data_IF_374489897468
#
_entry.id   IF_374489897468
#
_cell.length_a   1.000
_cell.length_b   1.000
_cell.length_c   1.000
_cell.angle_alpha   90.00
_cell.angle_beta   90.00
_cell.angle_gamma   90.00
#
_symmetry.space_group_name_H-M   'P 1'
#
loop_
_entity.id
_entity.type
_entity.pdbx_description
1 polymer ?
#
# COMPACT_ATOMS: atom_id res chain seq x y z
N UNK A 1 6.38 -3.14 0.13
CA UNK A 1 5.69 -1.23 -0.17
C UNK A 1 6.63 -0.50 -0.44
N UNK A 2 6.15 1.23 -0.95
CA UNK A 2 6.89 2.01 -1.08
C UNK A 2 5.84 3.55 -1.49
N UNK A 3 6.52 4.10 -1.10
CA UNK A 3 6.36 5.11 -1.38
C UNK A 3 7.16 6.26 -2.48
N UNK A 4 6.94 6.98 -3.73
CA UNK A 4 7.48 7.83 -4.42
C UNK A 4 8.24 9.30 -4.52
N UNK A 5 8.97 9.51 -4.20
CA UNK A 5 9.49 11.08 -4.56
C UNK A 5 9.45 11.59 -5.88
N UNK A 6 9.27 12.56 -6.13
CA UNK A 6 9.91 13.45 -7.12
C UNK A 6 10.94 13.61 -6.87
N UNK A 7 11.81 14.31 -8.01
CA UNK A 7 13.36 15.31 -8.34
C UNK A 7 13.10 16.24 -7.08
N UNK A 8 12.26 17.24 -6.89
CA UNK A 8 12.20 17.90 -5.62
C UNK A 8 12.29 16.88 -4.45
N UNK A 9 12.63 15.87 -3.87
CA UNK A 9 12.27 15.82 -3.02
C UNK A 9 10.89 15.16 -2.19
N UNK A 10 9.77 16.13 -2.66
CA UNK A 10 8.17 15.32 -2.27
C UNK A 10 7.64 14.59 -2.94
N UNK A 11 7.05 14.39 -1.86
CA UNK A 11 6.17 13.25 -1.96
C UNK A 11 5.29 12.41 -3.13
N UNK A 12 4.64 11.64 -3.60
CA UNK A 12 3.57 11.51 -4.55
C UNK A 12 2.50 10.74 -4.00
N UNK A 13 1.60 11.32 -3.55
CA UNK A 13 0.22 10.51 -3.06
C UNK A 13 0.19 9.63 -3.37
N UNK A 14 -0.28 8.51 -2.84
CA UNK A 14 -0.63 7.64 -3.18
C UNK A 14 -1.79 6.51 -3.94
N UNK A 15 -2.87 8.03 -3.66
CA UNK A 15 -4.04 7.82 -4.56
C UNK A 15 -4.11 8.30 -5.84
N UNK A 16 -2.99 9.44 -6.23
CA UNK A 16 -2.25 9.63 -7.19
C UNK A 16 -1.72 8.48 -8.71
N UNK A 17 -1.04 7.40 -7.67
CA UNK A 17 -0.39 6.56 -7.97
C UNK A 17 -1.32 4.98 -8.11
N UNK A 18 -2.61 5.17 -7.43
CA UNK A 18 -3.34 4.52 -7.58
C UNK A 18 -4.12 4.84 -8.82
N UNK A 19 -4.76 5.83 -8.85
CA UNK A 19 -5.22 6.66 -10.17
C UNK A 19 -4.78 6.01 -11.69
N UNK A 20 -3.23 6.64 -11.55
CA UNK A 20 -2.76 6.08 -12.75
C UNK A 20 -2.38 4.87 -12.84
N UNK A 21 -1.81 3.81 -12.01
CA UNK A 21 -2.12 2.51 -12.16
C UNK A 21 -3.59 1.85 -12.69
N UNK A 22 -4.83 2.47 -12.09
CA UNK A 22 -5.97 2.15 -13.35
C UNK A 22 -6.02 2.33 -14.15
N UNK A 23 -5.18 3.14 -14.95
CA UNK A 23 -5.06 3.65 -16.44
C UNK A 23 -4.27 2.96 -16.99
N UNK A 24 -3.55 2.13 -16.57
CA UNK A 24 -2.44 1.02 -16.45
C UNK A 24 -3.15 -0.32 -17.02
N UNK A 25 -4.36 -0.66 -15.77
CA UNK A 25 -4.87 -1.67 -15.87
C UNK A 25 -4.22 -2.18 -14.20
N UNK A 26 -3.44 -1.63 -13.78
CA UNK A 26 -3.26 -2.27 -12.74
C UNK A 26 -3.90 -1.91 -11.10
N UNK A 27 -4.41 -2.77 -10.97
CA UNK A 27 -4.88 -2.67 -9.49
C UNK A 27 -3.40 -2.38 -8.27
N UNK A 28 -3.65 -1.92 -8.01
CA UNK A 28 -2.78 -1.57 -6.40
C UNK A 28 -3.21 -1.11 -4.80
N UNK A 29 -2.71 -1.72 -4.00
CA UNK A 29 -3.38 -1.70 -2.70
C UNK A 29 -2.58 -0.40 -2.08
N UNK A 30 -3.39 0.88 -1.27
CA UNK A 30 -2.99 1.87 -0.94
C UNK A 30 -3.60 2.21 0.34
N UNK A 31 -2.59 2.89 0.88
CA UNK A 31 -3.29 3.78 2.18
C UNK A 31 -2.53 3.64 3.36
N UNK A 32 -3.11 3.76 4.67
CA UNK A 32 -2.53 3.36 6.46
C UNK A 32 -3.02 2.01 6.57
N UNK A 33 -2.05 0.84 7.03
CA UNK A 33 -1.75 -0.32 7.33
C UNK A 33 -3.03 0.31 8.60
N UNK A 34 -4.11 -1.26 8.69
CA UNK A 34 -4.69 -1.29 9.71
C UNK A 34 -4.66 -1.89 10.97
N UNK A 35 -3.00 -1.43 11.10
CA UNK A 35 -2.41 -1.18 12.33
C UNK A 35 -1.60 0.35 12.20
N UNK A 36 -2.11 1.27 12.70
CA UNK A 36 -2.01 2.50 13.07
C UNK A 36 -0.40 2.75 13.48
N UNK A 37 0.38 1.89 14.42
CA UNK A 37 1.90 1.77 15.04
C UNK A 37 2.47 1.33 14.17
N UNK A 38 2.45 0.72 12.82
CA UNK A 38 2.69 0.35 11.96
C UNK A 38 3.43 1.61 10.86
N UNK A 39 2.33 2.27 10.46
CA UNK A 39 2.02 3.45 9.76
C UNK A 39 3.20 4.63 10.77
N UNK A 40 2.87 4.58 11.77
CA UNK A 40 3.71 5.35 12.46
C UNK A 40 5.20 5.24 12.35
N UNK A 41 5.62 3.89 12.66
CA UNK A 41 6.96 3.44 12.87
C UNK A 41 7.58 3.66 11.44
N UNK A 42 7.10 3.33 10.50
CA UNK A 42 7.93 3.01 8.86
C UNK A 42 7.17 4.70 8.11
N UNK A 43 6.75 5.27 8.32
CA UNK A 43 6.52 6.90 8.12
C UNK A 43 7.45 7.69 9.00
N UNK A 44 8.12 7.12 9.92
CA UNK A 44 8.93 7.70 10.82
C UNK A 44 8.27 9.55 11.95
N UNK A 45 6.80 9.03 11.60
CA UNK A 45 6.23 9.35 12.60
C UNK A 45 6.25 10.01 13.90
N UNK A 46 6.24 11.82 14.55
CA UNK A 46 5.98 11.05 15.84
C UNK A 46 4.66 11.35 16.28
N UNK A 47 4.53 11.07 17.94
CA UNK A 47 3.29 11.15 18.49
C UNK A 47 2.09 11.90 18.17
N UNK A 48 2.78 13.43 17.92
CA UNK A 48 2.28 14.75 17.76
C UNK A 48 1.99 14.53 16.32
N UNK A 49 2.62 14.15 15.35
CA UNK A 49 2.11 14.19 14.08
C UNK A 49 0.94 13.21 13.90
N UNK A 50 1.17 11.91 14.23
CA UNK A 50 -0.23 11.21 14.52
C UNK A 50 -0.98 11.69 15.21
N UNK A 51 -1.19 12.54 16.04
CA UNK A 51 -2.74 13.49 17.10
C UNK A 51 -2.96 14.68 15.88
N UNK A 52 -2.05 15.02 15.19
CA UNK A 52 -2.54 16.39 14.03
C UNK A 52 -3.14 15.84 12.95
N UNK A 53 -2.55 14.53 12.48
CA UNK A 53 -3.07 13.91 11.43
C UNK A 53 -4.94 13.62 11.91
N UNK A 54 -5.16 12.96 13.46
CA UNK A 54 -6.50 12.67 13.80
C UNK A 54 -7.30 13.83 14.19
N UNK A 55 -6.57 15.02 14.51
CA UNK A 55 -7.28 16.35 14.28
C UNK A 55 -7.77 17.10 13.44
N UNK A 56 -7.02 16.48 12.48
CA UNK A 56 -7.05 17.10 10.70
C UNK A 56 -8.15 15.94 10.09
N UNK A 57 -8.74 15.22 10.63
CA UNK A 57 -9.86 14.34 10.35
C UNK A 57 -9.44 13.11 9.18
N UNK A 58 -8.12 12.68 9.43
CA UNK A 58 -8.00 11.58 8.71
C UNK A 58 -8.18 10.24 9.39
N UNK A 59 -8.41 9.68 8.49
CA UNK A 59 -9.48 7.98 8.56
C UNK A 59 -8.67 7.67 7.67
N UNK A 60 -8.23 6.02 7.91
CA UNK A 60 -8.32 5.24 7.02
C UNK A 60 -8.95 4.70 6.01
N UNK A 61 -8.79 4.48 5.11
CA UNK A 61 -9.50 4.07 3.43
C UNK A 61 -9.81 5.72 2.85
N UNK A 62 -9.77 7.21 3.56
CA UNK A 62 -10.04 8.23 3.24
C UNK A 62 -9.33 8.73 1.96
N UNK A 63 -9.61 9.81 1.30
CA UNK A 63 -9.47 10.52 0.55
C UNK A 63 -7.71 11.00 0.61
N UNK A 64 -7.71 11.20 1.69
CA UNK A 64 -6.33 12.44 2.81
C UNK A 64 -4.67 11.42 2.42
N UNK A 65 -4.35 11.33 1.56
CA UNK A 65 -3.19 10.74 1.59
C UNK A 65 -1.65 11.26 1.58
N UNK A 66 -1.91 12.62 1.87
CA UNK A 66 -0.51 13.53 2.28
C UNK A 66 -1.10 14.80 3.18
N UNK A 67 -0.85 14.87 4.73
CA UNK A 67 -0.53 15.90 5.50
C UNK A 67 0.56 16.01 5.36
N UNK A 68 0.38 17.52 5.07
CA UNK A 68 1.79 18.45 5.40
C UNK A 68 2.90 17.86 4.28
N UNK A 69 2.62 17.76 3.21
CA UNK A 69 3.58 17.19 2.10
C UNK A 69 4.45 15.76 2.52
N UNK A 70 3.33 14.99 3.97
CA UNK A 70 3.65 14.05 4.54
C UNK A 70 3.41 12.54 4.42
N UNK A 71 3.20 11.60 3.85
CA UNK A 71 2.08 10.55 3.71
C UNK A 71 1.75 9.70 4.92
N UNK A 72 0.35 9.59 4.57
CA UNK A 72 -0.01 8.77 5.66
C UNK A 72 -0.49 7.28 5.65
N UNK A 73 0.26 6.87 4.26
CA UNK A 73 0.12 5.36 4.20
C UNK A 73 1.24 5.21 3.24
N UNK A 74 1.05 3.71 2.47
CA UNK A 74 1.89 3.58 1.18
C UNK A 74 1.28 2.80 0.13
N UNK A 75 1.78 2.37 -0.93
CA UNK A 75 1.78 1.78 -2.14
C UNK A 75 2.19 0.31 -1.75
N UNK A 76 1.12 -0.80 -1.41
CA UNK A 76 1.48 -2.12 -1.92
C UNK A 76 1.42 -2.51 -2.69
N UNK A 77 2.31 -3.18 -3.88
CA UNK A 77 2.06 -4.27 -4.98
C UNK A 77 2.56 -5.65 -4.30
N UNK A 78 1.42 -6.11 -4.72
CA UNK A 78 1.98 -7.83 -4.49
C UNK A 78 1.70 -8.51 -5.48
N UNK A 79 2.25 -9.47 -5.79
CA UNK A 79 2.29 -10.34 -6.79
C UNK A 79 1.49 -11.70 -6.45
N UNK A 80 0.76 -12.49 -7.24
CA UNK A 80 -0.13 -13.63 -6.69
C UNK A 80 0.62 -14.81 -7.49
N UNK A 81 -0.16 -16.21 -7.56
CA UNK A 81 0.07 -17.08 -8.10
C UNK A 81 -0.38 -16.81 -9.67
N UNK A 82 -1.37 -16.15 -9.98
CA UNK A 82 -1.53 -15.63 -11.50
C UNK A 82 -0.93 -14.41 -12.07
N UNK A 83 0.10 -13.78 -11.44
CA UNK A 83 1.15 -12.65 -11.85
C UNK A 83 2.29 -13.73 -12.94
N UNK A 84 2.25 -12.84 -14.25
CA UNK A 84 3.41 -12.85 -15.01
C UNK A 84 4.47 -12.14 -14.74
N UNK A 85 6.03 -12.24 -15.45
CA UNK A 85 6.72 -11.19 -15.84
C UNK A 85 6.11 -9.94 -16.20
N UNK A 86 5.39 -10.15 -17.55
CA UNK A 86 4.24 -9.01 -17.94
C UNK A 86 4.09 -8.14 -16.98
N UNK A 87 3.31 -8.58 -16.09
CA UNK A 87 2.88 -7.52 -14.75
C UNK A 87 3.18 -7.10 -14.34
N UNK A 88 4.94 -7.31 -13.95
CA UNK A 88 6.00 -6.42 -13.55
C UNK A 88 6.11 -5.78 -13.96
N UNK A 89 6.79 -6.06 -15.95
CA UNK A 89 6.71 -4.87 -16.29
C UNK A 89 6.24 -3.90 -16.61
N UNK A 90 4.59 -4.57 -16.98
CA UNK A 90 3.99 -3.23 -16.86
C UNK A 90 3.50 -2.14 -16.13
N UNK A 91 3.93 -2.90 -14.53
CA UNK A 91 4.10 -1.80 -13.53
C UNK A 91 5.61 -1.04 -13.41
N UNK A 92 6.45 -1.06 -13.66
CA UNK A 92 7.98 -0.51 -14.11
C UNK A 92 7.82 0.57 -15.08
N UNK A 93 6.77 0.32 -16.08
CA UNK A 93 6.57 1.22 -17.69
C UNK A 93 5.42 2.36 -16.54
N UNK A 94 4.56 1.56 -16.44
CA UNK A 94 3.67 2.61 -15.70
C UNK A 94 4.52 3.81 -14.77
N UNK A 95 5.66 2.91 -14.03
CA UNK A 95 6.22 4.07 -13.10
C UNK A 95 7.02 4.81 -13.79
N UNK A 96 7.73 4.32 -14.69
CA UNK A 96 8.58 5.30 -15.56
C UNK A 96 7.72 6.34 -16.33
N UNK A 97 6.72 5.67 -17.23
CA UNK A 97 5.88 6.80 -17.70
C UNK A 97 5.27 7.75 -16.99
N UNK A 98 4.90 7.69 -16.01
CA UNK A 98 3.97 8.83 -14.94
C UNK A 98 5.04 9.61 -13.84
N UNK A 99 6.09 8.94 -13.47
CA UNK A 99 6.81 9.74 -12.06
C UNK A 99 8.08 9.85 -12.30
N UNK A 100 8.65 9.07 -13.54
CA UNK A 100 9.93 9.15 -14.01
C UNK A 100 10.03 10.57 -14.52
N UNK A 101 11.00 11.57 -14.08
CA UNK A 101 11.01 13.05 -14.65
C UNK A 101 12.17 12.35 -15.83
N UNK A 102 11.88 12.94 -16.90
CA UNK A 102 12.07 12.97 -18.22
C UNK A 102 13.19 14.26 -18.44
N UNK A 103 14.11 14.06 -19.15
CA UNK A 103 14.14 15.06 -20.10
C UNK A 103 13.89 16.51 -20.59
N UNK A 104 14.00 17.45 -20.31
CA UNK A 104 13.26 19.09 -20.40
C UNK A 104 12.52 18.67 -22.35
N UNK A 105 11.51 18.33 -22.15
CA UNK A 105 10.64 18.49 -23.70
C UNK A 105 10.47 19.77 -24.15
N UNK A 106 11.45 20.30 -24.65
CA UNK A 106 11.46 22.09 -24.83
C UNK A 106 10.65 22.41 -26.22
N UNK A 107 8.85 22.43 -26.04
CA UNK A 107 7.85 22.41 -27.22
C UNK A 107 8.13 23.82 -27.26
N UNK A 108 9.28 23.86 -28.30
CA UNK A 108 9.17 25.22 -29.28
C UNK A 108 7.75 25.18 -30.39
N UNK A 109 7.45 26.32 -30.69
CA UNK A 109 6.29 26.13 -31.97
C UNK A 109 7.41 26.00 -32.70
N UNK A 110 6.50 25.49 -33.88
CA UNK A 110 7.05 25.23 -35.94
C UNK A 110 7.76 26.10 -36.16
N UNK A 111 8.85 26.17 -36.25
CA UNK A 111 9.45 27.70 -37.11
C UNK A 111 10.36 28.22 -35.90
N UNK A 112 9.98 28.83 -34.49
CA UNK A 112 10.53 29.07 -33.67
C UNK A 112 12.06 28.66 -33.54
N UNK A 113 12.63 29.59 -33.87
CA UNK A 113 14.37 29.47 -33.56
C UNK A 113 14.64 30.34 -32.27
N UNK A 114 15.64 29.56 -30.98
CA UNK A 114 15.96 30.27 -30.16
C UNK A 114 17.27 31.12 -30.21
N UNK A 115 17.23 32.11 -29.99
CA UNK A 115 18.11 32.99 -29.93
C UNK A 115 19.54 32.72 -29.87
N UNK A 116 20.69 32.99 -30.05
CA UNK A 116 22.01 32.36 -30.08
C UNK A 116 22.12 33.10 -28.50
N UNK A 117 23.02 32.43 -27.72
CA UNK A 117 22.96 32.98 -26.17
C UNK A 117 21.94 33.62 -25.43
N UNK A 118 20.67 32.74 -25.68
CA UNK A 118 19.93 33.02 -24.69
C UNK A 118 19.54 32.46 -23.48
N UNK A 119 19.76 33.72 -22.23
CA UNK A 119 19.61 32.88 -21.17
C UNK A 119 18.60 32.47 -20.52
N UNK A 120 18.20 31.59 -20.24
CA UNK A 120 16.66 30.99 -19.34
C UNK A 120 17.07 30.60 -17.86
N UNK A 121 16.03 30.77 -16.70
CA UNK A 121 16.35 29.79 -15.55
C UNK A 121 15.38 28.97 -15.60
N UNK A 122 15.76 28.25 -14.73
CA UNK A 122 14.89 27.39 -14.24
C UNK A 122 14.90 26.70 -12.72
N UNK A 123 14.15 26.73 -11.86
CA UNK A 123 14.42 26.57 -10.46
C UNK A 123 15.42 27.53 -10.50
N UNK A 124 16.76 26.97 -9.52
CA UNK A 124 17.97 27.31 -9.39
C UNK A 124 19.06 27.19 -10.25
N UNK A 125 18.61 27.05 -11.40
CA UNK A 125 19.68 26.22 -12.61
C UNK A 125 19.22 27.83 -13.86
N UNK A 126 20.48 28.34 -14.54
CA UNK A 126 20.59 29.17 -15.66
C UNK A 126 21.16 27.82 -16.92
N UNK A 127 20.33 28.20 -17.88
CA UNK A 127 20.73 27.87 -19.07
C UNK A 127 21.34 28.59 -20.51
N UNK A 128 22.04 28.48 -20.77
CA UNK A 128 22.56 29.39 -22.17
C UNK A 128 22.48 28.18 -23.62
N UNK A 129 21.96 28.66 -24.71
CA UNK A 129 21.56 28.07 -25.73
C UNK A 129 23.24 28.14 -26.60
N UNK A 130 23.38 27.62 -27.27
CA UNK A 130 24.57 27.41 -28.35
C UNK A 130 24.14 27.42 -29.69
N UNK A 131 22.97 28.46 -29.97
CA UNK A 131 22.64 27.84 -31.78
C UNK A 131 21.75 26.78 -31.87
N UNK A 132 20.60 26.81 -32.31
CA UNK A 132 19.61 25.43 -32.55
C UNK A 132 18.69 24.86 -31.14
N UNK A 133 18.84 23.54 -31.55
CA UNK A 133 18.20 22.67 -30.32
C UNK A 133 19.59 22.24 -28.81
N UNK A 134 20.33 22.90 -29.21
CA UNK A 134 21.68 22.46 -28.02
C UNK A 134 21.69 23.55 -27.14
N UNK A 135 21.66 23.25 -25.48
CA UNK A 135 21.42 23.62 -24.62
C UNK A 135 22.78 23.36 -23.73
N UNK A 136 23.36 24.27 -22.91
CA UNK A 136 24.45 23.73 -22.20
C UNK A 136 23.76 24.61 -20.96
N UNK A 137 23.96 23.38 -19.94
CA UNK A 137 23.36 23.87 -18.43
C UNK A 137 24.63 24.59 -18.04
N UNK A 138 24.24 26.18 -17.42
CA UNK A 138 25.38 26.94 -16.78
C UNK A 138 25.36 26.58 -14.94
N UNK A 139 26.80 26.09 -14.84
CA UNK A 139 26.63 25.48 -13.52
C UNK A 139 26.47 26.61 -12.28
N UNK A 140 25.49 27.17 -11.38
CA UNK A 140 25.44 27.88 -10.41
C UNK A 140 26.66 27.68 -9.36
N UNK A 141 27.58 28.57 -8.60
CA UNK A 141 28.03 28.42 -7.57
C UNK A 141 27.53 28.91 -6.73
N UNK A 142 28.03 27.86 -5.70
CA UNK A 142 26.62 27.59 -4.37
C UNK A 142 27.99 27.14 -3.82
N UNK A 143 28.07 28.58 -2.73
CA UNK A 143 28.97 28.96 -1.48
C UNK A 143 29.04 27.96 -0.54
N UNK A 144 29.93 27.50 -0.03
CA UNK A 144 30.59 26.37 0.80
C UNK A 144 29.47 25.93 1.98
N UNK A 145 29.17 24.41 2.01
CA UNK A 145 28.30 23.69 2.86
C UNK A 145 28.36 22.36 2.78
N UNK A 146 28.57 21.52 3.09
CA UNK A 146 28.91 20.05 2.38
C UNK A 146 27.82 19.40 2.27
N UNK A 147 27.24 18.57 1.39
CA UNK A 147 28.23 17.25 1.30
C UNK A 147 28.42 16.56 0.15
N UNK A 148 29.76 16.21 -0.49
CA UNK A 148 30.43 15.78 -1.67
C UNK A 148 29.93 14.15 -1.65
N UNK A 149 29.62 13.49 -2.32
CA UNK A 149 29.99 12.15 -3.38
C UNK A 149 29.63 11.96 -4.95
N UNK A 150 30.04 12.19 -5.56
CA UNK A 150 30.01 12.06 -7.12
C UNK A 150 30.35 10.71 -7.45
N UNK A 151 29.07 10.04 -7.60
CA UNK A 151 29.04 8.92 -8.74
C UNK A 151 28.46 8.73 -9.52
N UNK A 152 28.97 9.05 -10.64
CA UNK A 152 27.97 9.39 -12.15
C UNK A 152 27.95 7.67 -12.53
N UNK A 153 26.44 7.09 -12.57
CA UNK A 153 26.03 5.65 -13.07
C UNK A 153 25.72 6.08 -14.60
N UNK A 154 26.44 6.23 -15.46
CA UNK A 154 26.64 5.79 -17.23
C UNK A 154 25.44 4.65 -16.94
N UNK A 155 24.55 5.01 -17.68
CA UNK A 155 23.51 3.89 -17.71
C UNK A 155 22.95 4.24 -19.47
N UNK A 156 24.52 3.15 -19.85
CA UNK A 156 24.39 3.28 -21.40
C UNK A 156 22.86 2.27 -21.64
N UNK A 157 22.23 2.38 -22.85
CA UNK A 157 21.27 0.84 -23.45
C UNK A 157 22.02 -0.05 -23.93
N UNK A 158 22.33 -1.16 -23.60
CA UNK A 158 23.05 -2.56 -23.99
C UNK A 158 23.92 -3.32 -22.97
N UNK A 159 23.83 -4.11 -22.47
CA UNK A 159 24.22 -5.41 -22.25
C UNK A 159 23.04 -6.12 -21.45
N UNK A 160 23.16 -7.13 -22.19
CA UNK A 160 22.63 -8.49 -21.45
C UNK A 160 21.76 -8.97 -19.70
N UNK A 161 21.32 -8.66 -19.40
CA UNK A 161 21.08 -9.40 -17.78
C UNK A 161 21.61 -10.92 -18.33
N UNK A 162 22.88 -10.74 -17.66
CA UNK A 162 23.61 -12.16 -16.99
C UNK A 162 22.66 -12.66 -16.14
N UNK A 163 21.90 -13.56 -16.47
CA UNK A 163 21.10 -14.62 -15.82
C UNK A 163 22.38 -15.60 -14.77
N UNK A 164 23.21 -15.56 -14.36
CA UNK A 164 24.14 -16.14 -14.01
C UNK A 164 24.41 -15.54 -12.12
N UNK A 165 23.91 -14.50 -11.73
CA UNK A 165 24.32 -13.63 -10.51
C UNK A 165 23.00 -14.05 -9.50
N UNK A 166 21.94 -14.89 -9.70
CA UNK A 166 21.19 -15.51 -8.96
C UNK A 166 21.58 -16.77 -8.03
N UNK A 167 22.31 -17.24 -8.01
CA UNK A 167 22.93 -18.67 -7.84
C UNK A 167 23.88 -18.84 -6.68
N UNK A 168 24.21 -17.45 -5.80
CA UNK A 168 24.90 -17.94 -4.98
C UNK A 168 23.86 -17.67 -3.51
N UNK A 169 23.04 -17.65 -3.52
CA UNK A 169 22.60 -17.40 -1.76
C UNK A 169 22.33 -18.97 -0.70
N UNK A 170 23.56 -19.13 -0.18
CA UNK A 170 23.57 -19.85 0.61
C UNK A 170 22.80 -20.83 1.31
N UNK A 171 22.96 -21.99 1.41
CA UNK A 171 21.98 -22.73 1.67
C UNK A 171 21.54 -22.86 3.11
N UNK A 172 20.97 -22.17 3.49
CA UNK A 172 20.18 -21.85 5.08
C UNK A 172 19.33 -23.11 5.57
N UNK A 173 20.08 -23.90 6.48
CA UNK A 173 19.94 -24.91 7.27
C UNK A 173 18.23 -25.12 7.82
N UNK A 174 17.66 -25.74 6.83
CA UNK A 174 15.98 -25.89 6.47
C UNK A 174 15.37 -25.49 8.13
N UNK A 175 15.40 -24.17 8.29
CA UNK A 175 14.53 -24.21 9.43
C UNK A 175 13.68 -24.81 9.47
N UNK A 176 12.78 -26.06 10.23
CA UNK A 176 11.72 -26.76 10.35
C UNK A 176 11.25 -25.57 10.82
N UNK A 177 9.87 -25.35 10.33
CA UNK A 177 8.61 -24.40 10.27
C UNK A 177 7.72 -24.77 11.14
N UNK A 178 7.60 -24.59 12.24
CA UNK A 178 6.26 -25.36 12.63
C UNK A 178 5.08 -24.46 12.84
N UNK A 179 3.99 -24.50 12.37
CA UNK A 179 2.74 -23.72 12.70
C UNK A 179 2.32 -23.95 13.88
N UNK A 180 2.24 -23.02 15.18
CA UNK A 180 2.54 -22.73 16.44
C UNK A 180 0.84 -22.65 16.67
N UNK A 181 0.19 -21.90 15.96
CA UNK A 181 -1.72 -21.36 16.06
C UNK A 181 -2.22 -21.26 15.15
N UNK A 182 -3.49 -21.66 15.07
CA UNK A 182 -4.39 -21.00 14.04
C UNK A 182 -5.60 -20.59 14.21
N UNK A 183 -5.68 -19.55 13.70
CA UNK A 183 -7.02 -18.84 13.33
C UNK A 183 -8.06 -18.60 13.13
N UNK A 184 -9.37 -18.77 13.10
CA UNK A 184 -10.52 -18.04 12.01
C UNK A 184 -11.33 -16.85 13.11
N UNK A 185 -11.99 -16.35 12.42
CA UNK A 185 -12.72 -15.43 12.62
C UNK A 185 -13.99 -15.63 11.85
N UNK A 186 -14.94 -16.44 12.39
CA UNK A 186 -16.03 -16.80 12.09
C UNK A 186 -17.19 -15.43 12.21
N UNK A 187 -17.19 -14.43 12.95
CA UNK A 187 -18.03 -13.34 12.76
C UNK A 187 -17.39 -12.12 12.58
N UNK A 188 -17.28 -11.45 11.96
CA UNK A 188 -16.61 -10.04 11.19
C UNK A 188 -16.61 -9.43 12.67
N UNK A 189 -15.59 -8.34 12.26
CA UNK A 189 -15.08 -6.93 13.64
C UNK A 189 -15.06 -7.91 15.12
N UNK A 190 -15.32 -9.53 15.39
CA UNK A 190 -15.53 -9.96 16.77
C UNK A 190 -13.94 -10.66 16.86
N UNK A 191 -13.64 -11.08 18.10
CA UNK A 191 -12.55 -12.02 18.70
C UNK A 191 -12.40 -12.76 17.61
N UNK A 192 -10.90 -13.15 17.24
CA UNK A 192 -10.06 -14.72 16.95
C UNK A 192 -11.14 -16.20 17.68
N UNK A 193 -11.22 -17.05 16.97
CA UNK A 193 -11.34 -18.25 17.52
C UNK A 193 -10.41 -19.30 17.08
N UNK A 194 -9.95 -19.47 18.15
CA UNK A 194 -8.19 -20.23 17.99
C UNK A 194 -8.79 -21.92 17.55
N UNK A 195 -8.23 -22.57 16.88
CA UNK A 195 -8.31 -24.02 16.40
C UNK A 195 -7.09 -24.69 17.21
N UNK A 196 -7.81 -25.29 17.71
CA UNK A 196 -6.75 -26.44 18.59
C UNK A 196 -6.26 -27.92 18.12
N UNK A 197 -7.13 -28.30 17.16
CA UNK A 197 -6.64 -29.57 16.48
C UNK A 197 -7.01 -29.56 15.13
N UNK A 198 -7.71 -30.33 14.35
CA UNK A 198 -7.65 -29.92 12.61
C UNK A 198 -9.15 -29.29 12.46
N UNK A 199 -8.84 -28.56 11.14
CA UNK A 199 -9.77 -28.31 10.55
C UNK A 199 -10.07 -27.92 9.18
N UNK A 200 -11.16 -27.75 8.46
CA UNK A 200 -11.53 -28.20 7.20
C UNK A 200 -11.14 -26.87 6.14
N UNK A 201 -10.43 -27.39 5.04
CA UNK A 201 -10.12 -26.76 4.30
C UNK A 201 -10.93 -26.49 3.38
N UNK A 202 -11.57 -25.16 2.66
CA UNK A 202 -12.33 -25.09 1.68
C UNK A 202 -12.15 -24.71 0.17
N UNK A 203 -12.60 -24.52 -0.61
CA UNK A 203 -12.23 -23.66 -1.95
C UNK A 203 -12.39 -22.30 -1.65
N UNK A 204 -12.94 -21.88 -0.61
CA UNK A 204 -12.95 -20.62 -0.24
C UNK A 204 -11.91 -20.31 1.03
N UNK A 205 -11.56 -21.04 1.39
CA UNK A 205 -10.17 -21.19 2.97
C UNK A 205 -10.58 -22.01 3.93
N UNK A 206 -10.61 -21.39 5.00
CA UNK A 206 -10.45 -22.39 6.19
C UNK A 206 -12.33 -22.24 6.27
N UNK A 207 -12.90 -23.27 6.86
CA UNK A 207 -14.42 -23.78 6.76
C UNK A 207 -15.00 -22.52 8.13
N UNK A 208 -16.05 -21.81 8.05
CA UNK A 208 -16.45 -20.77 8.71
C UNK A 208 -15.73 -19.36 8.89
N UNK A 209 -14.37 -19.69 8.05
CA UNK A 209 -13.62 -17.92 8.33
C UNK A 209 -14.52 -16.89 7.78
N UNK A 210 -15.03 -15.54 8.39
CA UNK A 210 -15.57 -14.54 8.08
C UNK A 210 -16.82 -15.32 7.20
N UNK A 211 -17.56 -15.90 7.50
CA UNK A 211 -18.62 -16.46 7.07
C UNK A 211 -20.29 -15.42 7.99
N UNK A 212 -19.94 -14.83 8.79
CA UNK A 212 -20.81 -14.08 9.88
C UNK A 212 -20.54 -12.38 9.90
N UNK A 213 -21.57 -11.82 9.98
CA UNK A 213 -20.82 -9.98 10.39
C UNK A 213 -22.61 -9.57 11.27
N UNK A 214 -22.30 -8.66 12.22
CA UNK A 214 -23.76 -8.34 12.61
C UNK A 214 -24.16 -6.85 12.16
N UNK A 215 -24.82 -6.62 12.33
CA UNK A 215 -25.99 -5.68 11.34
C UNK A 215 -26.49 -4.70 12.32
N UNK A 216 -26.94 -3.20 12.12
CA UNK A 216 -27.76 -2.66 12.62
C UNK A 216 -28.94 -3.03 11.85
N UNK A 217 -30.10 -2.16 12.44
CA UNK A 217 -32.06 -2.56 11.88
C UNK A 217 -32.00 -2.32 10.55
N UNK A 218 -31.09 -1.26 10.07
CA UNK A 218 -31.01 -0.44 8.64
C UNK A 218 -30.24 -1.98 7.71
N UNK A 219 -29.75 -3.12 8.42
CA UNK A 219 -28.86 -4.00 7.81
C UNK A 219 -27.37 -3.44 7.11
N UNK A 220 -26.95 -2.68 7.66
CA UNK A 220 -25.51 -1.81 7.74
C UNK A 220 -24.38 -2.98 8.59
N UNK A 221 -23.44 -3.39 8.16
CA UNK A 221 -22.63 -3.98 8.51
C UNK A 221 -21.84 -2.84 9.73
N UNK A 222 -21.72 -3.33 11.26
CA UNK A 222 -21.33 -2.78 11.79
C UNK A 222 -19.49 -3.10 12.21
N UNK A 223 -18.63 -2.63 12.29
CA UNK A 223 -17.48 -2.47 12.61
C UNK A 223 -16.75 -2.09 13.48
N UNK A 224 -15.55 -2.45 13.84
CA UNK A 224 -14.72 -2.23 15.07
C UNK A 224 -14.39 -0.67 14.90
N UNK A 225 -13.95 0.16 13.95
CA UNK A 225 -14.18 1.56 13.76
C UNK A 225 -15.47 2.01 14.38
N UNK A 226 -16.49 1.11 13.97
CA UNK A 226 -17.85 2.27 14.70
C UNK A 226 -18.16 1.71 16.21
N UNK A 227 -17.86 0.60 16.30
CA UNK A 227 -18.03 -0.01 17.38
C UNK A 227 -17.04 -0.89 18.13
N UNK A 228 -15.97 -0.57 18.85
CA UNK A 228 -14.57 -0.86 19.11
C UNK A 228 -15.32 -2.39 20.39
N UNK A 229 -15.98 -2.40 21.28
CA UNK A 229 -16.88 -3.63 21.85
C UNK A 229 -17.02 -4.50 21.00
N UNK A 230 -17.31 -4.53 19.67
CA UNK A 230 -17.40 -6.09 18.78
C UNK A 230 -16.14 -6.62 19.39
N UNK A 231 -14.78 -5.78 19.50
CA UNK A 231 -13.58 -7.11 19.65
C UNK A 231 -13.73 -7.72 20.85
N UNK A 232 -14.30 -7.54 22.28
CA UNK A 232 -15.10 -8.33 23.20
C UNK A 232 -15.72 -9.22 22.97
N UNK A 233 -16.45 -9.88 21.83
CA UNK A 233 -17.20 -10.60 21.00
C UNK A 233 -16.00 -11.83 20.98
N UNK A 234 -16.61 -13.03 21.86
CA UNK A 234 -15.36 -14.02 21.25
C UNK A 234 -16.72 -15.73 21.02
N UNK A 235 -16.22 -15.25 19.55
CA UNK A 235 -17.29 -16.47 18.85
C UNK A 235 -16.49 -18.08 19.14
N UNK A 236 -17.37 -18.89 19.30
CA UNK A 236 -16.82 -20.09 19.67
C UNK A 236 -18.02 -21.06 18.59
N UNK A 237 -17.30 -22.22 17.98
CA UNK A 237 -18.14 -22.95 16.76
C UNK A 237 -17.83 -24.67 17.89
N UNK A 238 -19.29 -24.88 18.29
CA UNK A 238 -19.21 -26.29 18.42
C UNK A 238 -20.22 -26.86 16.50
N UNK A 239 -19.58 -28.05 16.25
CA UNK A 239 -19.69 -28.46 14.72
C UNK A 239 -20.35 -29.52 15.03
N UNK A 240 -20.38 -30.13 16.25
CA UNK A 240 -21.15 -31.60 16.27
C UNK A 240 -22.83 -30.93 16.48
N UNK A 241 -23.20 -30.19 17.02
CA UNK A 241 -24.09 -29.20 17.72
C UNK A 241 -24.55 -28.36 16.49
N UNK A 242 -23.47 -27.73 15.42
CA UNK A 242 -24.14 -27.41 14.54
C UNK A 242 -24.58 -25.60 15.36
N UNK A 243 -23.82 -25.16 16.38
CA UNK A 243 -23.91 -24.17 16.95
C UNK A 243 -23.00 -23.63 17.06
N UNK A 244 -23.09 -21.81 17.06
CA UNK A 244 -22.13 -20.69 17.52
C UNK A 244 -22.56 -20.15 18.66
N UNK A 245 -21.74 -20.40 19.90
CA UNK A 245 -21.66 -19.54 21.01
C UNK A 245 -21.17 -17.95 20.63
N UNK A 246 -21.76 -17.31 21.06
CA UNK A 246 -20.77 -15.75 21.28
C UNK A 246 -20.61 -15.30 22.62
N UNK A 247 -19.85 -15.04 23.33
CA UNK A 247 -19.86 -14.87 24.63
C UNK A 247 -19.27 -13.18 24.76
N UNK A 248 -19.94 -12.22 25.25
CA UNK A 248 -19.99 -10.86 25.99
C UNK A 248 -19.46 -10.68 27.41
N UNK A 249 -18.53 -10.28 28.07
CA UNK A 249 -18.72 -9.70 29.56
C UNK A 249 -19.83 -9.83 29.71
N UNK A 250 -20.57 -10.38 30.84
CA UNK A 250 -21.75 -10.82 31.19
C UNK A 250 -22.95 -11.56 30.53
N UNK A 251 -23.07 -11.84 28.98
CA UNK A 251 -23.40 -11.85 28.26
C UNK A 251 -23.37 -13.13 27.29
N UNK A 252 -24.15 -14.24 27.17
CA UNK A 252 -23.78 -15.33 26.12
C UNK A 252 -25.43 -15.35 25.17
N UNK A 253 -25.10 -15.16 23.88
CA UNK A 253 -25.82 -15.87 22.65
C UNK A 253 -25.22 -17.20 22.33
N UNK A 254 -26.38 -17.66 21.46
CA UNK A 254 -26.16 -19.02 21.34
C UNK A 254 -27.26 -18.99 19.56
N UNK A 255 -26.25 -19.57 18.71
CA UNK A 255 -27.25 -19.82 17.24
C UNK A 255 -26.97 -20.51 16.47
N UNK A 256 -27.82 -21.55 16.31
CA UNK A 256 -27.76 -22.50 15.39
C UNK A 256 -27.67 -22.10 14.36
N UNK A 257 -26.64 -22.48 13.41
CA UNK A 257 -26.24 -22.84 12.07
C UNK A 257 -26.51 -23.94 11.09
N UNK A 258 -27.07 -25.13 12.05
CA UNK A 258 -26.84 -26.16 11.77
C UNK A 258 -27.84 -26.21 10.33
N UNK A 259 -29.42 -25.72 10.26
CA UNK A 259 -30.08 -25.91 9.30
C UNK A 259 -30.64 -24.50 8.88
N UNK A 260 -30.30 -23.16 8.49
CA UNK A 260 -30.83 -21.80 8.32
C UNK A 260 -30.60 -21.98 6.59
N UNK A 261 -31.42 -22.26 6.43
CA UNK A 261 -32.13 -21.05 5.17
C UNK A 261 -31.76 -20.08 5.40
N UNK A 262 -30.46 -19.28 5.09
CA UNK A 262 -30.25 -17.87 5.36
C UNK A 262 -30.69 -17.01 5.71
N UNK A 263 -31.62 -16.87 7.03
CA UNK A 263 -32.75 -16.12 7.89
C UNK A 263 -31.84 -15.34 8.63
N UNK A 264 -32.21 -13.76 8.13
CA UNK A 264 -31.85 -12.87 9.69
C UNK A 264 -32.37 -13.37 10.52
N UNK A 265 -31.89 -13.86 11.61
CA UNK A 265 -31.97 -13.23 13.01
C UNK A 265 -31.96 -11.96 13.79
N UNK A 266 -33.13 -11.16 13.76
CA UNK A 266 -33.60 -10.18 14.62
C UNK A 266 -33.81 -10.51 15.87
N UNK A 267 -33.22 -9.88 16.95
CA UNK A 267 -33.38 -9.67 18.40
C UNK A 267 -35.00 -9.53 18.53
N UNK A 268 -35.48 -9.92 19.16
CA UNK A 268 -37.23 -9.24 19.68
C UNK A 268 -36.87 -8.03 20.97
#
# INVERSE_FOLDING_TARGET
AFNILRSSGAYVGYMEILHMAGLFKIHLRTGCFCNPGACQRHLNLSNDDVLQNYDAGYKCGGSKDLIDGRPTGAVRVSFGYSSSFNDAEMLLLMLKKCFLDGPAVVKLPEGYVIPENYIYSRGNVNYKTKGGTEIEKLRVQRSPTGITQDSLINLSPGNGFNKNEMMERNEMESKKLVLSKLYIYPVKSCAAFEILDSWELTGKGLSYDREWMIVNSSGVCLTQKQEVNLCLIKPSLCLQSMLMRLDYPGSVVKLCFGSLNKQRLREN
#
